data_IF_334456457634
#
_entry.id   IF_334456457634
#
_cell.length_a   1.000
_cell.length_b   1.000
_cell.length_c   1.000
_cell.angle_alpha   90.00
_cell.angle_beta   90.00
_cell.angle_gamma   90.00
#
_symmetry.space_group_name_H-M   'P 1'
#
loop_
_entity.id
_entity.type
_entity.pdbx_description
1 polymer ?
#
# COMPACT_ATOMS: atom_id res chain seq x y z
N UNK A 1 -60.31 39.36 11.04
CA UNK A 1 -59.20 39.30 10.63
C UNK A 1 -58.09 37.74 11.35
N UNK A 2 -57.95 37.05 10.44
CA UNK A 2 -57.18 36.07 9.64
C UNK A 2 -55.70 35.44 10.62
N UNK A 3 -56.38 33.87 10.53
CA UNK A 3 -55.47 33.38 10.95
C UNK A 3 -53.75 33.06 9.78
N UNK A 4 -52.94 33.15 10.13
CA UNK A 4 -51.58 32.23 9.21
C UNK A 4 -51.03 31.28 9.95
N UNK A 5 -51.01 29.64 9.44
CA UNK A 5 -49.93 29.08 9.52
C UNK A 5 -48.36 29.94 9.68
N UNK A 6 -47.81 29.17 10.62
CA UNK A 6 -45.40 28.89 10.16
C UNK A 6 -45.24 27.73 11.14
N UNK A 7 -45.64 26.22 10.78
CA UNK A 7 -44.72 26.02 10.48
C UNK A 7 -43.35 25.10 11.41
N UNK A 8 -43.04 24.13 11.97
CA UNK A 8 -42.16 23.65 12.35
C UNK A 8 -41.05 23.37 11.01
N UNK A 9 -39.85 24.02 11.31
CA UNK A 9 -38.41 23.66 10.37
C UNK A 9 -37.82 22.77 11.65
N UNK A 10 -38.12 21.39 11.44
CA UNK A 10 -37.07 19.87 11.99
C UNK A 10 -35.80 20.26 11.01
N UNK A 11 -34.53 20.76 11.58
CA UNK A 11 -33.46 20.75 10.55
C UNK A 11 -33.03 19.15 10.74
N UNK A 12 -33.18 18.15 9.59
CA UNK A 12 -32.43 17.09 9.56
C UNK A 12 -30.81 17.33 9.42
N UNK A 13 -30.16 17.27 10.21
CA UNK A 13 -29.07 17.44 10.38
C UNK A 13 -28.21 15.96 9.91
N UNK A 14 -28.65 15.70 8.39
CA UNK A 14 -27.94 14.25 8.09
C UNK A 14 -26.25 14.41 8.66
N UNK A 15 -25.72 13.82 9.35
CA UNK A 15 -24.40 13.62 9.97
C UNK A 15 -23.86 12.42 8.69
N UNK A 16 -23.54 13.22 7.92
CA UNK A 16 -22.42 12.75 7.19
C UNK A 16 -21.14 13.01 7.84
N UNK A 17 -21.01 11.10 8.45
CA UNK A 17 -20.03 10.99 9.53
C UNK A 17 -18.91 10.79 8.13
N UNK A 18 -17.63 12.08 8.18
CA UNK A 18 -16.65 11.99 7.62
C UNK A 18 -15.50 11.11 7.67
N UNK A 19 -15.74 9.62 7.47
CA UNK A 19 -14.49 8.99 8.03
C UNK A 19 -13.43 9.28 7.75
N UNK A 20 -13.00 10.41 8.96
CA UNK A 20 -11.41 10.39 8.94
C UNK A 20 -10.79 9.73 8.84
N UNK A 21 -9.81 9.08 7.98
CA UNK A 21 -9.12 7.99 7.96
C UNK A 21 -8.10 8.08 8.77
N UNK A 22 -7.60 7.02 9.44
CA UNK A 22 -7.11 6.22 10.95
C UNK A 22 -5.98 6.52 10.34
N UNK A 23 -4.67 6.83 11.27
CA UNK A 23 -3.50 6.89 11.12
C UNK A 23 -3.13 5.57 10.88
N UNK A 24 -3.48 4.44 11.12
CA UNK A 24 -3.76 2.89 11.14
C UNK A 24 -4.33 2.19 9.96
N UNK A 25 -3.58 1.89 8.96
CA UNK A 25 -4.23 1.06 8.20
C UNK A 25 -4.99 -0.32 8.77
N UNK A 26 -6.19 -0.27 8.61
CA UNK A 26 -6.88 -1.17 8.82
C UNK A 26 -8.16 -1.76 7.59
N UNK A 27 -8.48 -2.99 7.44
CA UNK A 27 -9.60 -3.14 6.64
C UNK A 27 -11.12 -2.40 7.15
N UNK A 28 -11.61 -1.84 5.85
CA UNK A 28 -12.43 -1.46 6.06
C UNK A 28 -13.92 -2.30 5.91
N UNK A 29 -13.59 -3.60 5.35
CA UNK A 29 -14.69 -4.58 5.37
C UNK A 29 -15.30 -4.57 4.06
N UNK A 30 -16.46 -5.39 3.50
CA UNK A 30 -16.78 -5.16 2.42
C UNK A 30 -18.07 -4.18 1.79
N UNK A 31 -18.65 -4.03 3.21
CA UNK A 31 -19.78 -2.76 3.41
C UNK A 31 -18.77 -1.17 3.61
N UNK A 32 -17.68 -1.14 3.82
CA UNK A 32 -16.88 -0.20 4.26
C UNK A 32 -15.92 0.32 2.82
N UNK A 33 -15.64 -0.97 2.17
CA UNK A 33 -14.62 -1.03 0.94
C UNK A 33 -16.34 -0.58 -0.64
N UNK A 34 -17.29 -1.17 0.23
CA UNK A 34 -18.16 -0.41 -0.68
C UNK A 34 -18.44 0.75 -1.07
N UNK A 35 -18.80 1.05 0.33
CA UNK A 35 -18.72 2.74 0.30
C UNK A 35 -17.81 3.87 -0.53
N UNK A 36 -16.66 3.19 0.21
CA UNK A 36 -15.48 3.39 -0.34
C UNK A 36 -15.31 3.64 -2.12
N UNK A 37 -15.77 2.62 -2.61
CA UNK A 37 -15.86 2.72 -4.62
C UNK A 37 -16.82 3.69 -4.66
N UNK A 38 -17.92 3.84 -4.17
CA UNK A 38 -18.98 4.90 -4.69
C UNK A 38 -18.46 6.08 -4.05
N UNK A 39 -17.76 6.59 -2.70
CA UNK A 39 -17.22 8.03 -2.69
C UNK A 39 -15.96 8.49 -3.78
N UNK A 40 -15.29 7.35 -3.75
CA UNK A 40 -14.05 7.87 -4.76
C UNK A 40 -14.36 7.76 -5.93
N UNK A 41 -15.77 7.08 -6.91
CA UNK A 41 -15.68 6.97 -8.73
C UNK A 41 -15.37 8.20 -8.81
N UNK A 42 -16.02 9.36 -8.62
CA UNK A 42 -15.19 10.45 -9.59
C UNK A 42 -13.78 11.15 -9.27
N UNK A 43 -13.09 10.73 -8.20
CA UNK A 43 -11.31 11.12 -8.39
C UNK A 43 -11.20 9.34 -9.10
N UNK A 44 -11.58 8.10 -9.13
CA UNK A 44 -10.70 7.31 -9.70
C UNK A 44 -11.16 7.11 -11.36
N UNK A 45 -12.12 7.76 -11.86
CA UNK A 45 -12.61 7.97 -13.26
C UNK A 45 -11.93 9.25 -13.98
N UNK A 46 -11.06 10.18 -12.73
CA UNK A 46 -10.82 11.66 -13.62
C UNK A 46 -9.71 11.71 -12.46
N UNK A 47 -8.19 11.13 -13.17
CA UNK A 47 -7.02 11.58 -12.14
C UNK A 47 -5.61 12.15 -13.09
N UNK A 48 -4.80 11.93 -12.26
CA UNK A 48 -3.26 12.03 -13.32
C UNK A 48 -2.43 11.32 -13.12
N UNK A 49 -3.52 9.60 -12.94
CA UNK A 49 -2.29 8.28 -13.12
C UNK A 49 -2.91 8.02 -14.53
N UNK A 50 -3.72 8.15 -15.11
CA UNK A 50 -4.77 7.91 -16.43
C UNK A 50 -5.35 6.61 -16.17
N UNK A 51 -5.17 6.02 -15.04
CA UNK A 51 -6.44 4.79 -14.58
C UNK A 51 -6.65 4.99 -13.86
N UNK A 52 -7.99 3.97 -13.21
CA UNK A 52 -8.46 3.97 -11.85
C UNK A 52 -7.98 3.47 -10.56
N UNK A 53 -7.19 4.64 -10.19
CA UNK A 53 -5.78 4.50 -8.75
C UNK A 53 -6.23 5.81 -8.23
N UNK A 54 -6.51 5.68 -6.54
CA UNK A 54 -6.35 7.50 -6.00
C UNK A 54 -5.32 6.29 -4.91
N UNK A 55 -4.70 7.34 -4.94
CA UNK A 55 -3.50 7.50 -3.79
C UNK A 55 -3.49 8.56 -2.60
N UNK A 56 -4.13 8.13 -0.76
CA UNK A 56 -4.37 8.90 -0.37
C UNK A 56 -3.10 9.03 1.15
N UNK A 57 -3.19 9.92 1.68
CA UNK A 57 -2.77 9.61 3.39
C UNK A 57 -2.91 10.32 4.36
N UNK A 58 -2.42 9.90 5.31
CA UNK A 58 -2.68 10.59 6.63
C UNK A 58 -2.42 10.44 7.93
N UNK A 59 -1.28 11.10 8.40
CA UNK A 59 -0.27 11.32 9.24
C UNK A 59 -0.77 11.65 10.59
N UNK A 60 -0.61 11.15 11.83
CA UNK A 60 -0.92 12.04 13.21
C UNK A 60 0.42 11.70 13.70
N UNK A 61 0.31 12.04 15.22
CA UNK A 61 1.69 12.38 15.75
C UNK A 61 2.85 11.79 16.15
N UNK A 62 2.35 10.15 15.63
CA UNK A 62 3.16 9.04 15.67
C UNK A 62 3.15 8.20 14.65
N UNK A 63 2.59 8.27 13.94
CA UNK A 63 1.91 7.28 12.95
C UNK A 63 1.81 7.48 11.36
N UNK A 64 1.99 6.87 10.63
CA UNK A 64 1.59 7.63 9.16
C UNK A 64 0.46 5.83 8.19
N UNK A 65 -0.03 6.55 7.58
CA UNK A 65 -0.59 5.35 6.75
C UNK A 65 -0.71 5.86 5.64
N UNK A 66 -0.37 5.38 4.08
CA UNK A 66 -0.66 5.54 2.61
C UNK A 66 -2.06 4.53 2.47
N UNK A 67 -2.52 5.17 1.46
CA UNK A 67 -4.04 4.36 0.60
C UNK A 67 -3.93 4.44 -0.45
N UNK A 68 -3.93 2.98 -1.00
CA UNK A 68 -4.16 3.44 -2.17
C UNK A 68 -5.97 2.48 -3.00
N UNK A 69 -6.46 2.84 -3.53
CA UNK A 69 -7.56 2.28 -4.06
C UNK A 69 -7.41 2.12 -5.48
N UNK A 70 -7.64 1.04 -6.28
CA UNK A 70 -8.04 0.69 -7.71
C UNK A 70 -8.85 -0.19 -8.06
N UNK A 71 -8.77 0.16 -9.20
CA UNK A 71 -9.34 -1.04 -10.33
C UNK A 71 -8.58 -1.54 -10.94
N UNK A 72 -8.79 -3.07 -10.78
CA UNK A 72 -7.80 -4.39 -11.43
C UNK A 72 -8.80 -4.78 -12.68
N UNK A 73 -8.24 -4.73 -13.62
CA UNK A 73 -8.80 -5.86 -14.94
C UNK A 73 -7.96 -6.91 -14.60
N UNK A 74 -8.98 -7.59 -13.50
CA UNK A 74 -8.59 -9.12 -13.26
C UNK A 74 -9.88 -9.55 -12.87
N UNK A 75 -10.02 -10.94 -12.72
CA UNK A 75 -11.49 -11.62 -12.14
C UNK A 75 -11.27 -11.54 -10.69
N UNK A 76 -12.00 -11.23 -9.87
CA UNK A 76 -12.31 -11.18 -8.35
C UNK A 76 -11.96 -12.19 -7.75
N UNK A 77 -12.23 -14.01 -8.16
CA UNK A 77 -11.74 -14.88 -8.06
C UNK A 77 -9.85 -15.15 -7.99
N UNK A 78 -9.67 -14.90 -9.09
CA UNK A 78 -8.12 -14.75 -9.16
C UNK A 78 -7.39 -13.88 -7.78
N UNK A 79 -8.04 -12.61 -7.73
CA UNK A 79 -7.31 -11.84 -6.78
C UNK A 79 -7.67 -12.36 -5.31
N UNK A 80 -9.01 -12.95 -5.19
CA UNK A 80 -9.15 -13.89 -4.06
C UNK A 80 -8.26 -14.57 -3.79
N UNK A 81 -7.77 -15.25 -4.31
CA UNK A 81 -7.06 -16.59 -4.17
C UNK A 81 -5.48 -16.15 -4.05
N UNK A 82 -5.09 -15.26 -4.48
CA UNK A 82 -3.75 -14.53 -4.29
C UNK A 82 -3.95 -13.83 -2.67
N UNK A 83 -4.77 -13.04 -2.28
CA UNK A 83 -4.81 -12.78 -1.03
C UNK A 83 -4.71 -13.81 -0.14
N UNK A 84 -5.24 -14.98 -0.34
CA UNK A 84 -5.63 -16.10 0.46
C UNK A 84 -4.33 -16.52 0.84
N UNK A 85 -3.08 -16.70 -0.05
CA UNK A 85 -2.14 -17.22 0.01
C UNK A 85 -0.43 -16.84 0.38
N UNK A 86 -0.10 -17.04 1.51
CA UNK A 86 1.23 -16.94 2.12
C UNK A 86 2.10 -16.84 1.23
N UNK A 87 2.19 -17.43 0.05
CA UNK A 87 3.67 -17.87 -0.63
C UNK A 87 3.28 -17.04 -1.36
N UNK A 88 2.61 -16.77 -2.35
CA UNK A 88 2.07 -15.43 -3.23
C UNK A 88 1.89 -14.40 -2.21
N UNK A 89 1.83 -13.68 -1.48
CA UNK A 89 2.12 -12.98 -0.61
C UNK A 89 4.09 -12.51 -0.74
N UNK A 90 4.61 -13.90 -0.54
CA UNK A 90 6.17 -14.03 -0.46
C UNK A 90 6.71 -13.42 -2.34
N UNK A 91 5.82 -13.64 -2.82
CA UNK A 91 6.25 -13.71 -4.43
C UNK A 91 6.13 -12.39 -4.71
N UNK A 92 5.30 -11.60 -4.56
CA UNK A 92 4.78 -10.37 -4.72
C UNK A 92 5.65 -9.19 -3.94
N UNK A 93 5.98 -9.47 -2.76
CA UNK A 93 6.66 -8.74 -1.90
C UNK A 93 8.38 -8.74 -2.11
N UNK A 94 8.49 -9.62 -2.98
CA UNK A 94 9.60 -10.00 -3.37
C UNK A 94 10.17 -9.05 -4.77
N UNK A 95 8.99 -8.68 -5.15
CA UNK A 95 9.62 -7.47 -6.16
C UNK A 95 9.73 -6.31 -5.76
N UNK A 96 9.64 -5.74 -4.61
CA UNK A 96 10.05 -4.43 -4.59
C UNK A 96 11.29 -4.78 -4.12
N UNK A 97 12.14 -3.52 -4.50
CA UNK A 97 13.24 -3.45 -4.18
C UNK A 97 14.24 -3.40 -2.76
N UNK A 98 13.09 -3.18 -1.99
CA UNK A 98 13.79 -3.38 -0.68
C UNK A 98 13.46 -4.59 0.00
N UNK A 99 13.15 -5.26 -0.70
CA UNK A 99 12.99 -6.49 -0.04
C UNK A 99 13.70 -7.81 -0.35
N UNK A 100 14.58 -8.12 0.19
CA UNK A 100 15.69 -9.43 0.42
C UNK A 100 15.51 -10.78 0.38
N UNK A 101 14.63 -11.21 1.23
CA UNK A 101 13.92 -12.65 1.63
C UNK A 101 12.67 -12.37 2.01
N UNK A 102 12.13 -13.56 1.55
CA UNK A 102 10.66 -13.87 2.21
C UNK A 102 10.86 -15.22 2.19
N UNK A 103 9.79 -15.66 3.53
CA UNK A 103 9.44 -17.31 3.83
C UNK A 103 8.45 -16.74 4.76
N UNK A 104 7.78 -17.93 3.90
CA UNK A 104 6.24 -18.51 5.32
C UNK A 104 7.27 -19.23 6.62
N UNK A 105 6.87 -18.87 7.33
CA UNK A 105 7.46 -18.82 9.12
C UNK A 105 6.72 -18.58 9.81
N UNK A 106 7.25 -18.51 11.39
CA UNK A 106 6.58 -17.72 12.35
C UNK A 106 7.25 -18.57 13.30
N UNK A 107 7.33 -17.52 14.88
CA UNK A 107 7.42 -18.46 15.95
C UNK A 107 6.23 -19.19 16.58
N UNK A 108 6.32 -20.59 16.73
CA UNK A 108 5.58 -21.43 17.36
C UNK A 108 4.10 -21.60 17.18
N UNK A 109 4.46 -22.25 15.46
CA UNK A 109 3.26 -22.20 14.54
C UNK A 109 2.33 -21.53 14.24
N UNK A 110 2.01 -20.00 14.48
CA UNK A 110 1.55 -19.22 14.17
C UNK A 110 1.65 -18.43 12.54
N UNK A 111 0.70 -18.68 12.08
CA UNK A 111 0.87 -18.37 10.67
C UNK A 111 1.58 -16.76 10.48
N UNK A 112 3.01 -17.09 9.91
CA UNK A 112 3.35 -15.31 9.60
C UNK A 112 4.36 -15.40 7.71
N UNK A 113 4.31 -14.13 7.50
CA UNK A 113 5.79 -14.17 6.94
C UNK A 113 7.08 -13.59 7.53
N UNK A 114 8.08 -13.86 7.23
CA UNK A 114 9.66 -13.87 7.61
C UNK A 114 9.94 -12.85 6.45
N UNK A 115 10.08 -11.72 6.82
CA UNK A 115 10.44 -10.64 5.87
C UNK A 115 11.14 -10.03 5.64
N UNK A 116 12.67 -10.23 4.79
CA UNK A 116 14.11 -9.38 5.21
C UNK A 116 14.04 -7.64 4.35
N UNK A 117 14.16 -6.66 4.92
CA UNK A 117 14.09 -5.90 4.20
C UNK A 117 15.82 -4.71 4.36
N UNK A 118 15.94 -4.16 3.18
CA UNK A 118 17.52 -4.20 3.48
C UNK A 118 17.83 -2.46 1.99
N UNK A 119 18.82 -3.04 1.45
CA UNK A 119 19.02 -1.48 1.10
C UNK A 119 18.68 -1.29 -0.84
N UNK A 120 19.05 -0.43 -1.47
CA UNK A 120 18.32 -0.52 -2.61
C UNK A 120 19.63 -1.48 -3.69
N UNK A 121 20.66 -2.19 -3.14
CA UNK A 121 21.74 -3.05 -4.02
C UNK A 121 21.21 -4.23 -3.33
N UNK A 122 22.01 -5.15 -3.98
CA UNK A 122 22.44 -6.60 -3.57
C UNK A 122 22.81 -6.30 -2.36
N UNK A 123 22.76 -7.14 -1.31
CA UNK A 123 23.23 -7.48 0.17
C UNK A 123 22.62 -8.77 0.77
N UNK A 124 23.89 -9.53 1.65
CA UNK A 124 23.65 -10.81 2.20
C UNK A 124 22.26 -10.51 3.19
N UNK A 125 21.61 -11.48 3.31
CA UNK A 125 20.25 -11.68 3.98
C UNK A 125 20.52 -11.45 5.86
N UNK A 126 21.71 -11.71 5.84
CA UNK A 126 22.60 -11.66 7.34
C UNK A 126 22.19 -10.13 7.73
N UNK A 127 22.78 -9.48 6.21
CA UNK A 127 22.94 -7.83 7.17
C UNK A 127 21.17 -6.92 6.30
N UNK A 128 20.15 -7.96 6.41
CA UNK A 128 18.77 -7.07 6.65
C UNK A 128 17.97 -7.24 7.39
N UNK A 129 17.07 -6.25 8.12
CA UNK A 129 16.12 -6.09 9.29
C UNK A 129 15.06 -7.21 9.00
N UNK A 130 14.99 -8.47 9.31
CA UNK A 130 13.88 -8.83 9.57
C UNK A 130 12.54 -8.37 10.36
N UNK A 131 11.18 -8.60 10.08
CA UNK A 131 10.43 -8.04 10.33
C UNK A 131 9.16 -9.46 9.79
N UNK A 132 8.79 -9.54 11.19
CA UNK A 132 8.20 -10.72 11.60
C UNK A 132 6.10 -10.86 11.60
N UNK A 133 5.69 -10.69 10.24
CA UNK A 133 4.58 -9.98 9.71
C UNK A 133 3.82 -11.30 10.20
N UNK A 134 3.17 -11.20 11.42
CA UNK A 134 1.86 -11.84 11.78
C UNK A 134 0.60 -12.14 10.55
N UNK A 135 -0.12 -12.97 10.45
CA UNK A 135 -1.28 -13.09 9.95
C UNK A 135 -2.22 -13.13 10.46
N UNK A 136 -2.26 -11.79 10.28
CA UNK A 136 -3.69 -11.53 11.72
C UNK A 136 -5.00 -11.86 10.83
N UNK A 137 -5.47 -11.63 9.68
CA UNK A 137 -6.30 -11.96 9.20
C UNK A 137 -6.48 -12.43 7.85
N UNK A 138 -7.34 -13.56 7.30
CA UNK A 138 -7.45 -13.75 5.78
C UNK A 138 -8.77 -14.30 5.88
N UNK A 139 -9.44 -13.51 4.69
CA UNK A 139 -10.95 -14.17 3.94
C UNK A 139 -10.77 -14.04 2.61
N UNK A 140 -11.42 -15.44 2.04
CA UNK A 140 -11.80 -15.47 1.21
C UNK A 140 -13.21 -16.00 0.72
N UNK A 141 -13.80 -14.50 0.39
CA UNK A 141 -15.34 -15.09 0.19
C UNK A 141 -15.63 -14.58 -1.70
N UNK A 142 -16.68 -15.71 -1.87
CA UNK A 142 -17.51 -14.86 -3.19
C UNK A 142 -17.42 -13.06 -3.79
N UNK A 143 -17.78 -12.59 -2.36
CA UNK A 143 -18.33 -11.39 -2.36
C UNK A 143 -17.21 -10.25 -1.42
N UNK A 144 -16.02 -10.69 -1.37
CA UNK A 144 -15.07 -10.14 -0.23
C UNK A 144 -13.74 -11.19 -0.47
N UNK A 145 -12.42 -10.10 -0.37
CA UNK A 145 -11.15 -10.88 -0.02
C UNK A 145 -10.76 -9.56 1.00
N UNK A 146 -10.27 -10.01 1.98
CA UNK A 146 -8.64 -9.81 2.75
C UNK A 146 -7.61 -10.03 3.21
N UNK A 147 -6.29 -9.99 3.26
CA UNK A 147 -5.46 -10.43 4.06
C UNK A 147 -4.94 -8.74 4.84
N UNK A 148 -4.44 -9.29 5.93
CA UNK A 148 -4.20 -8.11 6.70
C UNK A 148 -2.91 -8.52 7.46
N UNK A 149 -1.64 -8.01 7.37
CA UNK A 149 -0.07 -8.69 8.21
C UNK A 149 0.08 -7.23 8.66
N UNK A 150 0.69 -7.91 10.23
CA UNK A 150 1.00 -6.60 11.56
C UNK A 150 2.18 -7.62 11.82
N UNK A 151 3.66 -6.32 11.54
CA UNK A 151 4.76 -6.34 12.61
C UNK A 151 4.64 -5.25 13.53
N UNK A 152 4.92 -6.23 14.82
CA UNK A 152 5.26 -4.91 16.09
C UNK A 152 6.84 -4.52 16.24
N UNK A 153 7.56 -4.40 15.46
CA UNK A 153 9.20 -4.28 14.79
C UNK A 153 9.06 -4.09 13.48
N UNK A 154 9.97 -2.91 13.68
CA UNK A 154 10.74 -2.50 12.07
C UNK A 154 11.82 -1.85 12.29
N UNK A 155 12.67 -1.74 10.84
CA UNK A 155 14.08 -0.70 11.14
C UNK A 155 13.90 0.72 11.48
N UNK A 156 15.02 1.11 11.96
CA UNK A 156 15.01 2.51 12.68
C UNK A 156 13.98 2.66 13.68
N UNK A 157 13.67 2.02 14.63
CA UNK A 157 13.01 2.25 15.83
C UNK A 157 11.49 2.53 15.52
N UNK A 158 10.77 2.06 14.12
CA UNK A 158 9.85 1.63 13.84
C UNK A 158 8.91 0.50 14.05
N UNK A 159 7.67 0.45 14.71
CA UNK A 159 6.83 -0.09 14.98
C UNK A 159 5.36 -0.01 14.49
N UNK A 160 4.25 -1.23 14.99
CA UNK A 160 3.21 -1.13 14.84
C UNK A 160 3.05 -1.15 13.27
N UNK A 161 3.85 -2.09 11.93
CA UNK A 161 3.47 -2.26 10.80
C UNK A 161 2.30 -2.97 10.42
N UNK A 162 1.31 -2.29 9.35
CA UNK A 162 0.46 -3.10 8.91
C UNK A 162 0.33 -2.92 7.53
N UNK A 163 0.10 -3.46 6.95
CA UNK A 163 -0.34 -4.19 5.60
C UNK A 163 -1.30 -4.56 5.04
N UNK A 164 -2.41 -3.90 4.78
CA UNK A 164 -3.89 -4.68 4.53
C UNK A 164 -3.93 -4.53 2.66
N UNK A 165 -4.67 -5.58 2.23
CA UNK A 165 -4.93 -5.25 1.24
C UNK A 165 -6.42 -6.58 0.94
N UNK A 166 -7.56 -5.49 0.49
CA UNK A 166 -8.82 -6.15 0.69
C UNK A 166 -9.77 -5.87 -0.45
N UNK A 167 -10.22 -6.81 -0.91
CA UNK A 167 -11.24 -6.59 -2.28
C UNK A 167 -12.53 -6.91 -2.39
N UNK A 168 -13.39 -6.07 -3.54
CA UNK A 168 -14.76 -7.11 -3.98
C UNK A 168 -15.11 -6.52 -4.99
N UNK A 169 -15.86 -7.58 -5.98
CA UNK A 169 -16.18 -7.77 -7.33
C UNK A 169 -16.96 -6.02 -7.92
N UNK A 170 -16.25 -5.81 -9.28
CA UNK A 170 -16.23 -4.92 -9.42
C UNK A 170 -16.78 -5.08 -11.16
N UNK A 171 -17.38 -4.16 -11.84
CA UNK A 171 -18.04 -3.97 -12.65
C UNK A 171 -17.40 -4.68 -13.85
N UNK A 172 -17.81 -5.30 -14.90
CA UNK A 172 -17.44 -5.94 -15.87
C UNK A 172 -16.18 -7.06 -16.24
N UNK A 173 -16.44 -7.87 -14.51
CA UNK A 173 -15.75 -8.76 -14.20
C UNK A 173 -14.17 -8.42 -13.70
N UNK A 174 -13.99 -6.83 -13.56
CA UNK A 174 -12.56 -6.78 -12.81
C UNK A 174 -13.09 -6.59 -11.11
N UNK A 175 -11.72 -5.76 -10.46
CA UNK A 175 -11.90 -5.82 -9.00
C UNK A 175 -11.68 -4.76 -8.56
N UNK A 176 -12.42 -4.14 -7.67
CA UNK A 176 -12.39 -2.89 -6.99
C UNK A 176 -11.49 -3.46 -5.04
N UNK A 177 -10.51 -2.88 -5.23
CA UNK A 177 -9.02 -3.49 -3.99
C UNK A 177 -8.77 -1.67 -3.49
N UNK A 178 -8.85 -2.00 -2.02
CA UNK A 178 -8.09 -0.87 -1.19
C UNK A 178 -6.63 -1.95 -0.46
N UNK A 179 -5.86 -0.91 -0.97
CA UNK A 179 -4.28 -1.53 0.00
C UNK A 179 -3.91 -0.03 0.82
N UNK A 180 -3.59 -0.73 2.25
CA UNK A 180 -3.15 -0.04 2.87
C UNK A 180 -2.25 -0.17 3.66
N UNK A 181 -0.88 0.82 4.30
CA UNK A 181 0.36 0.58 4.22
C UNK A 181 0.37 1.53 5.80
N UNK A 182 1.22 1.13 6.92
CA UNK A 182 1.08 2.33 8.11
C UNK A 182 2.03 1.49 8.45
N UNK A 183 2.78 2.37 9.30
CA UNK A 183 3.86 2.34 10.46
C UNK A 183 3.54 3.37 11.94
N UNK A 184 4.28 3.15 13.23
CA UNK A 184 3.99 4.05 14.02
C UNK A 184 5.77 4.30 14.17
N UNK A 185 6.12 5.13 14.40
CA UNK A 185 7.91 6.09 14.57
C UNK A 185 8.15 6.54 16.43
N UNK A 186 8.75 6.31 16.74
CA UNK A 186 9.26 6.76 18.62
C UNK A 186 9.62 8.18 17.82
N UNK A 187 9.94 9.32 19.13
CA UNK A 187 9.89 10.74 18.60
C UNK A 187 11.27 10.79 18.27
N UNK A 188 12.37 9.82 18.84
CA UNK A 188 13.73 10.09 18.08
C UNK A 188 13.66 9.93 16.31
N UNK A 189 12.89 8.45 16.23
CA UNK A 189 12.92 8.16 14.83
C UNK A 189 11.84 9.50 13.95
N UNK A 190 11.53 9.99 14.91
CA UNK A 190 10.70 11.23 14.03
C UNK A 190 11.80 12.29 13.29
N UNK A 191 12.50 12.70 14.06
CA UNK A 191 13.31 13.58 14.33
C UNK A 191 14.36 13.62 13.26
N UNK A 192 15.26 12.09 13.34
CA UNK A 192 16.12 11.68 12.79
C UNK A 192 15.26 11.64 10.96
N UNK A 193 14.07 11.00 10.84
CA UNK A 193 13.44 11.16 9.76
C UNK A 193 13.59 12.53 9.31
N UNK A 194 12.67 13.69 9.91
CA UNK A 194 13.14 14.83 9.86
C UNK A 194 14.12 15.11 9.09
N UNK A 195 15.08 15.10 9.83
CA UNK A 195 16.62 15.73 8.93
C UNK A 195 17.10 14.79 7.63
N UNK A 196 16.91 13.76 7.59
CA UNK A 196 16.88 12.80 6.54
C UNK A 196 15.66 13.38 5.10
N UNK A 197 14.48 13.68 5.37
CA UNK A 197 13.70 13.94 4.22
C UNK A 197 13.73 15.81 4.05
N UNK A 198 14.51 16.31 5.37
CA UNK A 198 15.63 17.58 5.04
C UNK A 198 16.64 17.52 4.01
N UNK A 199 17.04 16.84 4.11
CA UNK A 199 18.37 16.43 3.54
C UNK A 199 17.96 15.48 2.17
N UNK A 200 18.84 14.41 2.09
CA UNK A 200 18.67 13.33 1.09
C UNK A 200 17.45 13.18 0.20
N UNK A 201 16.32 12.88 1.75
CA UNK A 201 14.67 12.66 1.16
C UNK A 201 14.27 13.94 0.62
N UNK A 202 14.73 15.10 1.01
CA UNK A 202 13.87 16.15 0.32
C UNK A 202 13.09 16.38 -1.05
N UNK A 203 13.71 15.77 -2.16
CA UNK A 203 13.09 15.81 -3.70
C UNK A 203 12.31 14.29 -3.37
N UNK A 204 11.79 13.41 -2.39
CA UNK A 204 11.33 12.20 -2.39
C UNK A 204 10.01 12.58 -1.96
N UNK A 205 8.98 13.02 -2.99
CA UNK A 205 7.29 13.52 -2.96
C UNK A 205 6.77 12.15 -3.24
N UNK A 206 5.40 12.38 -2.79
CA UNK A 206 4.37 11.24 -3.28
C UNK A 206 3.58 11.63 -4.12
N UNK A 207 2.19 11.29 -4.11
CA UNK A 207 1.50 11.24 -4.93
C UNK A 207 0.21 12.13 -4.98
N UNK A 208 -0.08 12.55 -3.95
CA UNK A 208 -1.51 13.45 -3.73
C UNK A 208 -0.78 14.37 -3.62
N UNK A 209 -1.70 15.28 -3.77
CA UNK A 209 -1.35 16.88 -3.97
C UNK A 209 -2.37 17.78 -2.96
N UNK A 210 -1.83 18.79 -2.34
CA UNK A 210 -2.02 19.28 -1.20
C UNK A 210 -1.42 20.93 -1.97
N UNK A 211 -2.67 21.87 -1.11
CA UNK A 211 -2.64 23.19 -1.06
C UNK A 211 -2.32 23.82 -0.10
N UNK A 212 -1.53 24.24 0.47
CA UNK A 212 -1.17 24.51 1.58
C UNK A 212 -2.36 26.06 1.96
N UNK A 213 -2.59 26.91 0.96
CA UNK A 213 -3.09 27.67 1.24
C UNK A 213 -4.63 27.92 0.11
N UNK A 214 -5.86 28.85 0.03
CA UNK A 214 -6.33 29.13 -0.99
C UNK A 214 -5.51 29.93 -1.93
N UNK A 215 -5.52 29.41 -3.19
CA UNK A 215 -4.55 30.33 -4.52
C UNK A 215 -3.25 29.57 -3.86
N UNK A 216 -2.61 28.87 -3.54
CA UNK A 216 -1.43 28.29 -2.87
C UNK A 216 -1.15 27.28 -4.36
N UNK A 217 -0.11 26.91 -5.16
CA UNK A 217 0.00 26.22 -5.93
C UNK A 217 -0.13 24.52 -5.75
N UNK A 218 -0.39 23.93 -6.11
CA UNK A 218 -0.88 22.16 -5.68
C UNK A 218 0.65 22.12 -5.46
N UNK A 219 1.36 21.39 -4.54
CA UNK A 219 2.16 20.42 -4.12
C UNK A 219 2.20 19.20 -3.69
N UNK A 220 2.44 18.22 -4.67
CA UNK A 220 2.62 16.75 -4.38
C UNK A 220 3.04 16.82 -2.63
N UNK A 221 2.56 15.30 -1.72
CA UNK A 221 2.63 15.52 -0.42
C UNK A 221 4.18 15.22 -0.60
N UNK A 222 4.80 15.94 0.92
CA UNK A 222 6.08 15.55 1.30
C UNK A 222 6.40 14.64 2.60
N UNK A 223 7.52 14.20 3.30
CA UNK A 223 7.43 14.34 4.58
C UNK A 223 7.01 12.38 4.71
N UNK A 224 6.51 12.94 5.88
CA UNK A 224 6.14 11.19 5.99
C UNK A 224 5.49 10.63 5.02
N UNK A 225 3.89 11.20 4.69
CA UNK A 225 3.17 11.33 3.88
C UNK A 225 3.45 10.82 2.39
N UNK A 226 4.50 11.71 1.79
CA UNK A 226 5.32 11.22 0.73
C UNK A 226 6.01 9.61 0.84
N UNK A 227 6.47 9.08 1.99
CA UNK A 227 7.28 8.31 2.45
C UNK A 227 6.03 6.89 2.25
N UNK A 228 4.84 6.78 3.03
CA UNK A 228 3.99 5.97 2.84
C UNK A 228 3.26 5.84 1.47
N UNK A 229 2.69 7.01 1.10
CA UNK A 229 2.29 6.91 -0.61
C UNK A 229 3.36 6.41 -1.33
N UNK A 230 4.65 6.57 -1.38
CA UNK A 230 5.67 5.76 -2.57
C UNK A 230 5.32 4.19 -1.88
N UNK A 231 5.58 3.91 -1.08
CA UNK A 231 5.57 3.01 0.21
C UNK A 231 4.33 1.72 -0.72
N UNK A 232 2.94 2.14 0.04
CA UNK A 232 1.90 2.09 -0.49
C UNK A 232 1.65 1.71 -2.10
N UNK A 233 2.05 2.45 -2.74
CA UNK A 233 2.18 2.32 -4.82
C UNK A 233 3.02 1.35 -4.98
N UNK A 234 4.27 1.36 -4.09
CA UNK A 234 5.44 0.20 -4.97
C UNK A 234 4.35 -1.10 -4.46
N UNK A 235 4.08 -1.35 -3.49
CA UNK A 235 3.20 -2.84 -2.83
C UNK A 235 1.80 -2.69 -3.88
N UNK A 236 1.21 -1.81 -4.37
CA UNK A 236 0.43 -2.17 -5.06
C UNK A 236 0.54 -2.72 -6.67
N UNK A 237 1.79 -1.90 -7.10
CA UNK A 237 2.35 -2.37 -8.55
C UNK A 237 3.11 -3.52 -8.75
N UNK A 238 3.74 -4.38 -7.20
CA UNK A 238 4.68 -5.75 -6.78
C UNK A 238 3.02 -6.83 -6.78
N UNK A 239 1.70 -6.20 -6.56
CA UNK A 239 0.35 -7.25 -6.64
C UNK A 239 -0.26 -7.55 -7.74
N UNK A 240 -0.26 -6.08 -8.71
CA UNK A 240 -0.37 -6.09 -10.04
C UNK A 240 0.52 -6.64 -10.73
N UNK A 241 1.89 -6.86 -10.53
CA UNK A 241 2.47 -7.25 -11.77
C UNK A 241 2.20 -9.01 -11.76
N UNK A 242 2.36 -8.99 -10.29
CA UNK A 242 2.71 -10.26 -9.72
C UNK A 242 1.12 -11.20 -9.92
N UNK A 243 -0.08 -10.60 -10.30
CA UNK A 243 -1.28 -10.97 -10.63
C UNK A 243 -1.59 -11.58 -11.50
N UNK A 244 -1.01 -10.45 -13.27
CA UNK A 244 -1.12 -10.63 -14.39
C UNK A 244 -0.08 -11.47 -14.76
N UNK A 245 0.79 -11.91 -14.39
CA UNK A 245 2.24 -12.31 -14.70
C UNK A 245 2.24 -13.82 -14.40
N UNK A 246 2.26 -15.04 -15.47
CA UNK A 246 2.24 -16.40 -15.17
C UNK A 246 3.46 -16.85 -13.57
N UNK A 247 3.02 -17.91 -12.98
CA UNK A 247 4.14 -18.26 -11.74
C UNK A 247 5.36 -18.47 -12.36
N UNK A 248 5.48 -19.28 -13.89
CA UNK A 248 6.76 -19.42 -14.40
C UNK A 248 7.02 -18.29 -14.80
N UNK A 249 6.84 -16.95 -14.68
CA UNK A 249 7.54 -15.66 -15.84
C UNK A 249 8.30 -14.85 -14.65
N UNK A 250 8.92 -15.14 -13.91
CA UNK A 250 9.67 -14.37 -13.04
C UNK A 250 10.32 -12.97 -13.45
N UNK A 251 10.91 -12.88 -14.88
CA UNK A 251 11.65 -11.86 -15.90
C UNK A 251 10.47 -11.31 -16.15
N UNK A 252 9.34 -11.62 -16.80
CA UNK A 252 8.25 -10.84 -17.10
C UNK A 252 7.79 -10.34 -16.08
N UNK A 253 7.46 -10.36 -14.75
CA UNK A 253 7.25 -9.95 -13.09
C UNK A 253 8.20 -8.41 -12.86
N UNK A 254 9.42 -8.81 -12.94
CA UNK A 254 10.73 -8.14 -12.68
C UNK A 254 10.44 -6.96 -13.76
N UNK A 255 10.40 -6.70 -14.89
CA UNK A 255 10.63 -5.94 -16.03
C UNK A 255 9.09 -5.44 -16.17
N UNK A 256 7.79 -5.66 -15.60
CA UNK A 256 6.41 -5.12 -15.76
C UNK A 256 6.85 -4.26 -14.22
N UNK A 257 7.07 -5.18 -12.95
CA UNK A 257 7.31 -3.91 -11.82
C UNK A 257 8.13 -2.55 -11.58
N UNK A 258 9.18 -2.96 -13.05
CA UNK A 258 10.03 -1.69 -12.62
C UNK A 258 9.72 -0.86 -13.87
N UNK A 259 9.33 -1.53 -15.12
CA UNK A 259 8.50 -0.30 -16.10
C UNK A 259 7.64 0.41 -15.40
N UNK A 260 6.76 -0.47 -14.51
CA UNK A 260 5.40 0.62 -13.28
C UNK A 260 5.77 1.50 -13.05
N UNK A 261 7.02 1.08 -12.02
CA UNK A 261 7.67 2.13 -10.78
C UNK A 261 7.79 3.45 -12.39
N UNK A 262 9.04 2.97 -13.27
CA UNK A 262 9.56 4.18 -14.04
C UNK A 262 8.35 5.21 -14.80
N UNK A 263 7.19 4.31 -14.71
CA UNK A 263 5.78 5.41 -15.14
C UNK A 263 5.44 6.37 -13.76
N UNK A 264 6.31 6.04 -12.57
CA UNK A 264 6.21 7.38 -11.71
C UNK A 264 7.08 7.88 -11.75
N UNK A 265 8.48 7.62 -12.35
CA UNK A 265 9.87 8.13 -11.75
C UNK A 265 10.26 9.32 -10.99
N UNK A 266 9.55 10.83 -11.11
CA UNK A 266 9.82 11.55 -9.97
C UNK A 266 9.70 11.12 -8.60
N UNK A 267 8.34 10.21 -8.53
CA UNK A 267 8.14 9.83 -7.44
C UNK A 267 9.09 8.15 -6.87
N UNK A 268 9.25 7.27 -7.61
CA UNK A 268 9.16 6.07 -7.50
C UNK A 268 11.36 5.37 -8.23
N UNK A 269 11.20 6.19 -8.86
CA UNK A 269 12.88 5.95 -9.55
C UNK A 269 13.64 6.06 -8.60
N UNK A 270 14.62 4.78 -8.14
CA UNK A 270 15.64 4.88 -7.52
C UNK A 270 17.00 4.11 -7.90
N UNK A 271 17.24 3.16 -8.76
CA UNK A 271 17.93 2.33 -9.48
C UNK A 271 17.62 1.93 -11.08
N UNK A 272 19.07 1.68 -11.63
CA UNK A 272 18.79 1.64 -13.26
C UNK A 272 18.26 0.34 -13.47
N UNK A 273 17.58 -0.26 -14.36
CA UNK A 273 17.17 -1.47 -14.53
C UNK A 273 18.20 -2.42 -14.36
N UNK A 274 19.05 -2.72 -15.09
CA UNK A 274 20.26 -3.22 -15.12
C UNK A 274 20.82 -3.75 -13.63
N UNK A 275 20.44 -2.78 -12.72
CA UNK A 275 21.11 -3.40 -10.98
C UNK A 275 19.76 -3.55 -11.00
N UNK A 276 18.54 -3.53 -10.76
CA UNK A 276 17.57 -3.87 -10.44
C UNK A 276 17.32 -5.32 -10.83
N UNK A 277 17.19 -5.90 -11.87
CA UNK A 277 17.25 -7.20 -12.42
C UNK A 277 18.34 -8.02 -12.16
N UNK A 278 19.31 -7.62 -12.10
CA UNK A 278 20.84 -8.32 -11.85
C UNK A 278 20.45 -8.85 -10.23
N UNK A 279 20.37 -7.78 -9.26
CA UNK A 279 20.13 -7.78 -7.76
C UNK A 279 18.61 -8.66 -7.48
N UNK A 280 17.53 -8.69 -8.08
CA UNK A 280 16.54 -9.40 -7.92
C UNK A 280 16.68 -10.93 -8.56
N UNK A 281 17.29 -11.08 -9.59
CA UNK A 281 17.66 -12.28 -10.01
C UNK A 281 18.34 -13.29 -9.05
N UNK A 282 19.31 -12.28 -8.53
CA UNK A 282 20.48 -13.33 -7.05
C UNK A 282 19.39 -13.42 -6.05
N UNK A 283 18.03 -13.00 -5.37
CA UNK A 283 17.31 -12.28 -4.91
C UNK A 283 16.96 -13.96 -4.70
N UNK A 284 16.03 -13.67 -6.10
CA UNK A 284 14.91 -14.95 -6.08
C UNK A 284 15.77 -16.35 -6.34
N UNK A 285 17.39 -16.42 -6.86
CA UNK A 285 18.27 -17.71 -6.91
C UNK A 285 17.91 -18.06 -5.56
N UNK A 286 18.29 -17.67 -4.49
CA UNK A 286 18.52 -17.39 -3.12
C UNK A 286 17.04 -18.23 -2.39
N UNK A 287 15.99 -17.67 -2.90
CA UNK A 287 14.54 -18.05 -1.99
C UNK A 287 14.34 -19.64 -3.02
N UNK A 288 14.82 -20.03 -4.05
CA UNK A 288 15.01 -21.68 -4.33
C UNK A 288 15.61 -22.51 -4.12
N UNK A 289 16.89 -21.99 -3.54
CA UNK A 289 17.56 -22.87 -2.58
C UNK A 289 17.37 -22.85 -1.12
N UNK A 290 15.74 -23.26 -0.95
CA UNK A 290 15.80 -23.79 1.09
C UNK A 290 17.27 -23.93 1.30
N UNK A 291 17.22 -23.01 2.31
CA UNK A 291 18.36 -23.71 3.54
C UNK A 291 18.41 -25.05 3.75
#
# INVERSE_FOLDING_TARGET
MRSVFNATLAALLGAALWLAPAAHAAPLGSVGLAKARQAFAPELAANAFGEPLLVRSVEGPHQVAGHAYAVLDLPFAQVSQLLADRAQWCAMLMLHLNNKYCREGGPGGVPHIELYVGRKSEQPVRSATRLNFAWVTAVARADYAVAELAAPDGPYDTRDYALVVEAIPGEGGRTFLHMGYSFSYGGASHLAMHFYLATVGRDKVGFSVERESPGAEPRPVGGMRGVAERNVMRYLLALRCHAVAPASALEDRLACWFDATERYARQLHEVERADYVAMKRAEYRRLAETP
#
